data_IF_764972305021
#
_entry.id   IF_764972305021
#
_cell.length_a   1.000
_cell.length_b   1.000
_cell.length_c   1.000
_cell.angle_alpha   90.00
_cell.angle_beta   90.00
_cell.angle_gamma   90.00
#
_symmetry.space_group_name_H-M   'P 1'
#
loop_
_entity.id
_entity.type
_entity.pdbx_description
1 polymer ?
#
# COMPACT_ATOMS: atom_id res chain seq x y z
N UNK A 1 10.71 5.92 -37.15
CA UNK A 1 11.02 6.07 -36.35
C UNK A 1 11.42 3.67 -36.31
N UNK A 2 11.17 3.32 -37.09
CA UNK A 2 11.49 1.86 -36.50
C UNK A 2 12.76 1.21 -36.01
N UNK A 3 13.78 1.94 -35.92
CA UNK A 3 14.72 1.36 -35.34
C UNK A 3 14.39 1.22 -34.16
N UNK A 4 13.30 1.57 -33.19
CA UNK A 4 13.95 1.36 -31.62
C UNK A 4 13.57 -0.32 -30.96
N UNK A 5 12.92 -1.22 -31.86
CA UNK A 5 12.93 -2.15 -31.81
C UNK A 5 13.93 -3.40 -31.84
N UNK A 6 14.45 -2.86 -32.84
CA UNK A 6 15.91 -3.42 -33.44
C UNK A 6 17.03 -3.13 -32.40
N UNK A 7 17.38 -1.90 -31.78
CA UNK A 7 18.10 -1.34 -31.15
C UNK A 7 18.11 -2.02 -29.28
N UNK A 8 16.44 -2.13 -29.27
CA UNK A 8 16.15 -2.79 -28.11
C UNK A 8 16.86 -4.60 -27.65
N UNK A 9 16.85 -5.23 -29.10
CA UNK A 9 17.61 -6.62 -29.36
C UNK A 9 19.19 -6.67 -29.04
N UNK A 10 19.57 -5.55 -29.31
CA UNK A 10 21.49 -5.24 -28.80
C UNK A 10 21.94 -4.91 -27.82
N UNK A 11 20.88 -4.70 -26.80
CA UNK A 11 20.90 -4.20 -25.73
C UNK A 11 21.22 -5.44 -24.90
N UNK A 12 22.06 -5.57 -23.82
CA UNK A 12 22.15 -6.30 -22.62
C UNK A 12 20.78 -6.33 -21.40
N UNK A 13 20.46 -5.36 -21.71
CA UNK A 13 19.42 -4.94 -20.29
C UNK A 13 18.00 -6.08 -20.53
N UNK A 14 17.70 -6.40 -19.54
CA UNK A 14 16.21 -7.42 -19.71
C UNK A 14 15.30 -6.98 -19.37
N UNK A 15 15.16 -5.63 -19.36
CA UNK A 15 13.49 -4.73 -19.15
C UNK A 15 14.05 -3.68 -19.75
N UNK A 16 12.71 -2.98 -20.92
CA UNK A 16 13.01 -1.77 -21.37
C UNK A 16 11.77 -1.27 -21.53
N UNK A 17 11.68 0.12 -21.63
CA UNK A 17 10.15 0.93 -21.81
C UNK A 17 10.25 1.79 -22.85
N UNK A 18 9.83 1.80 -24.20
CA UNK A 18 9.24 2.62 -25.04
C UNK A 18 8.69 3.87 -24.74
N UNK A 19 9.05 4.51 -24.55
CA UNK A 19 8.52 6.05 -25.06
C UNK A 19 8.91 7.01 -25.62
N UNK A 20 8.27 7.89 -26.72
CA UNK A 20 8.64 9.16 -27.53
C UNK A 20 9.51 8.43 -28.71
N UNK A 21 10.31 7.20 -28.85
CA UNK A 21 11.31 6.85 -30.09
C UNK A 21 12.12 6.57 -28.82
N UNK A 22 12.60 6.86 -27.46
CA UNK A 22 13.61 6.42 -26.36
C UNK A 22 13.51 5.26 -25.81
N UNK A 23 14.59 4.29 -25.41
CA UNK A 23 14.64 3.24 -24.80
C UNK A 23 15.09 3.74 -23.61
N UNK A 24 14.29 2.90 -22.36
CA UNK A 24 14.54 3.12 -21.31
C UNK A 24 14.75 2.00 -20.64
N UNK A 25 15.58 1.76 -19.34
CA UNK A 25 16.00 0.67 -18.34
C UNK A 25 15.59 0.93 -17.28
N UNK A 26 14.68 0.13 -16.40
CA UNK A 26 14.60 0.63 -15.16
C UNK A 26 15.31 0.45 -14.13
N UNK A 27 15.96 1.18 -13.30
CA UNK A 27 16.67 0.99 -12.08
C UNK A 27 16.22 1.13 -11.04
N UNK A 28 15.89 0.58 -9.55
CA UNK A 28 16.35 0.90 -8.02
C UNK A 28 16.96 1.41 -7.95
N UNK A 29 16.73 2.50 -7.26
CA UNK A 29 17.68 4.05 -6.83
C UNK A 29 16.98 3.58 -5.07
N UNK A 30 18.44 4.16 -4.32
CA UNK A 30 17.47 5.03 -2.94
C UNK A 30 16.90 5.79 -2.67
N UNK A 31 15.88 5.70 -2.56
CA UNK A 31 15.14 7.32 -2.19
C UNK A 31 15.67 7.62 -0.43
N UNK A 32 15.68 8.90 -0.62
CA UNK A 32 16.04 9.43 1.27
C UNK A 32 14.60 9.00 1.85
N UNK A 33 15.32 7.99 3.55
CA UNK A 33 14.05 8.03 4.35
C UNK A 33 13.20 9.33 4.99
N UNK A 34 12.25 9.68 4.70
CA UNK A 34 11.79 10.68 5.55
C UNK A 34 11.27 10.13 6.83
N UNK A 35 11.84 10.42 7.91
CA UNK A 35 11.96 10.10 8.96
C UNK A 35 10.96 10.52 10.28
N UNK A 36 10.27 9.61 10.68
CA UNK A 36 9.14 10.48 11.71
C UNK A 36 8.56 11.78 12.03
N UNK A 37 10.13 12.04 12.39
CA UNK A 37 10.66 13.42 13.09
C UNK A 37 10.95 15.13 12.63
N UNK A 38 10.65 14.55 11.29
CA UNK A 38 10.93 15.56 9.96
C UNK A 38 9.20 16.53 10.06
N UNK A 39 8.47 17.58 10.38
CA UNK A 39 7.79 18.37 9.70
C UNK A 39 8.15 18.58 8.41
N UNK A 40 7.74 18.26 7.08
CA UNK A 40 7.93 18.19 5.65
C UNK A 40 7.38 19.76 5.29
N UNK A 41 8.25 20.47 5.52
CA UNK A 41 8.46 21.48 4.60
C UNK A 41 8.52 21.23 3.15
N UNK A 42 7.71 20.43 2.82
CA UNK A 42 7.49 20.14 1.18
C UNK A 42 5.68 20.24 0.61
N UNK A 43 5.63 21.53 -0.38
CA UNK A 43 4.45 21.72 -1.15
C UNK A 43 3.60 20.25 -1.34
N UNK A 44 2.57 20.39 -0.92
CA UNK A 44 1.23 20.49 -1.19
C UNK A 44 0.81 19.06 -1.93
N UNK A 45 1.85 17.64 -1.56
CA UNK A 45 1.35 16.36 -2.00
C UNK A 45 1.58 15.24 -0.99
N UNK A 46 1.94 15.69 0.41
CA UNK A 46 1.94 14.38 1.37
C UNK A 46 0.01 14.95 2.07
N UNK A 47 -0.60 14.57 0.98
CA UNK A 47 -1.97 14.29 1.67
C UNK A 47 -2.00 13.52 3.10
N UNK A 48 -1.84 13.65 3.96
CA UNK A 48 -2.12 13.28 5.20
C UNK A 48 -3.78 12.95 5.00
N UNK A 49 -4.10 11.74 4.16
CA UNK A 49 -5.83 11.88 3.89
C UNK A 49 -6.26 11.62 5.27
N UNK A 50 -7.32 12.45 5.46
CA UNK A 50 -7.81 12.42 6.59
C UNK A 50 -8.70 11.44 7.09
N UNK A 51 -8.31 10.19 6.97
CA UNK A 51 -8.49 9.31 6.98
C UNK A 51 -8.70 8.62 8.59
N UNK A 52 -8.94 9.40 9.45
CA UNK A 52 -9.65 9.68 10.61
C UNK A 52 -10.86 10.06 10.44
N UNK A 53 -11.85 10.44 9.65
CA UNK A 53 -13.22 10.60 9.06
C UNK A 53 -13.93 9.19 8.74
N UNK A 54 -12.92 8.25 7.80
CA UNK A 54 -13.29 7.56 6.90
C UNK A 54 -13.23 6.17 7.04
N UNK A 55 -13.64 4.73 5.96
CA UNK A 55 -13.30 3.35 6.01
C UNK A 55 -12.36 3.34 5.40
N UNK A 56 -11.25 2.75 6.07
CA UNK A 56 -10.44 1.74 5.52
C UNK A 56 -10.80 0.25 4.85
N UNK A 57 -10.68 0.13 3.52
CA UNK A 57 -10.44 -0.92 3.46
C UNK A 57 -9.49 -1.80 3.10
N UNK A 58 -9.04 -3.00 3.63
CA UNK A 58 -8.35 -3.90 3.76
C UNK A 58 -8.23 -5.14 2.44
N UNK A 59 -8.07 -5.23 1.49
CA UNK A 59 -8.45 -6.07 0.72
C UNK A 59 -7.23 -7.69 1.16
N UNK A 60 -7.65 -8.77 1.69
CA UNK A 60 -6.88 -9.92 1.80
C UNK A 60 -6.90 -9.62 3.55
N UNK A 61 -7.91 -8.08 3.95
CA UNK A 61 -7.31 -8.03 5.32
C UNK A 61 -7.65 -9.26 6.50
N UNK A 62 -8.40 -10.38 6.35
CA UNK A 62 -8.20 -11.32 7.46
C UNK A 62 -6.97 -12.29 7.44
N UNK A 63 -6.25 -12.31 6.16
CA UNK A 63 -4.74 -12.69 5.71
C UNK A 63 -3.72 -12.10 7.08
N UNK A 64 -2.44 -12.66 7.02
CA UNK A 64 -1.51 -12.60 7.98
C UNK A 64 -1.20 -11.03 8.06
N UNK A 65 -0.14 -10.87 7.04
CA UNK A 65 -0.06 -9.10 6.96
C UNK A 65 -1.12 -8.02 6.80
N UNK A 66 -2.42 -8.52 6.05
CA UNK A 66 -3.72 -7.52 6.61
C UNK A 66 -4.22 -7.77 8.03
N UNK A 67 -3.95 -8.53 8.70
CA UNK A 67 -4.42 -8.46 10.61
C UNK A 67 -3.22 -7.31 10.97
N UNK A 68 -1.76 -7.40 10.62
CA UNK A 68 -0.81 -6.70 10.97
C UNK A 68 -1.07 -5.40 10.69
N UNK A 69 -1.86 -4.61 9.16
CA UNK A 69 -2.19 -3.61 8.99
C UNK A 69 -3.11 -3.19 9.89
N UNK A 70 -4.48 -3.68 10.29
CA UNK A 70 -5.25 -3.56 10.55
C UNK A 70 -5.29 -3.11 12.34
N UNK A 71 -4.43 -3.98 12.93
CA UNK A 71 -4.23 -3.59 14.05
C UNK A 71 -3.30 -2.52 14.24
N UNK A 72 -2.42 -2.46 13.38
CA UNK A 72 -1.85 -1.00 13.47
C UNK A 72 -2.22 0.20 13.09
N UNK A 73 -3.04 0.06 12.23
CA UNK A 73 -4.11 0.92 12.34
C UNK A 73 -4.79 1.43 13.49
N UNK A 74 -5.41 0.81 14.08
CA UNK A 74 -6.59 0.52 14.94
C UNK A 74 -5.76 1.06 15.93
N UNK A 75 -4.56 0.67 16.47
CA UNK A 75 -3.03 1.24 17.43
C UNK A 75 -3.21 2.65 17.78
N UNK A 76 -2.61 2.84 16.06
CA UNK A 76 -1.61 4.11 16.04
C UNK A 76 -2.44 5.44 15.40
N UNK A 77 -3.54 4.78 14.77
CA UNK A 77 -4.21 5.78 13.68
C UNK A 77 -5.98 6.36 14.06
N UNK A 78 -6.43 5.48 15.06
CA UNK A 78 -7.67 5.82 15.72
C UNK A 78 -8.79 5.95 14.64
N UNK A 79 -8.80 4.84 13.88
CA UNK A 79 -9.51 4.78 12.39
C UNK A 79 -10.89 4.21 12.59
N UNK A 80 -11.71 4.93 12.68
CA UNK A 80 -12.70 4.76 13.44
C UNK A 80 -13.81 3.14 12.69
N UNK A 81 -13.54 3.36 11.29
CA UNK A 81 -13.94 2.14 10.44
C UNK A 81 -13.34 1.51 9.80
N UNK A 82 -12.86 -0.14 9.40
CA UNK A 82 -12.44 -1.01 9.02
C UNK A 82 -13.01 -1.93 8.41
N UNK A 83 -12.65 -2.18 7.09
CA UNK A 83 -13.53 -2.49 6.19
C UNK A 83 -12.56 -4.01 5.71
N UNK A 84 -12.78 -5.42 5.94
CA UNK A 84 -11.76 -7.06 5.90
C UNK A 84 -12.32 -7.42 5.02
N UNK A 85 -12.11 -7.03 3.42
CA UNK A 85 -12.25 -7.96 2.47
C UNK A 85 -11.24 -9.25 2.37
N UNK A 86 -11.95 -10.28 2.05
CA UNK A 86 -11.06 -11.28 1.51
C UNK A 86 -11.88 -12.62 1.30
N UNK A 87 -11.61 -13.26 0.14
CA UNK A 87 -12.49 -14.53 -0.38
C UNK A 87 -13.13 -15.57 0.41
N UNK A 88 -12.66 -15.34 2.03
CA UNK A 88 -13.49 -16.43 3.08
C UNK A 88 -13.73 -15.61 4.09
N UNK A 89 -13.64 -14.38 3.97
CA UNK A 89 -14.65 -13.63 4.59
C UNK A 89 -14.41 -13.72 6.50
N UNK A 90 -15.45 -13.86 7.29
CA UNK A 90 -15.57 -14.46 8.17
C UNK A 90 -15.39 -15.56 8.50
N UNK A 91 -15.30 -16.55 7.64
CA UNK A 91 -14.77 -17.92 7.67
C UNK A 91 -13.29 -18.54 7.49
N UNK A 92 -12.46 -16.99 7.61
CA UNK A 92 -11.29 -17.25 7.57
C UNK A 92 -10.47 -17.92 8.61
N UNK A 93 -9.76 -18.09 8.85
CA UNK A 93 -9.61 -18.91 10.02
C UNK A 93 -8.73 -17.65 11.11
N UNK A 94 -8.93 -17.54 12.02
CA UNK A 94 -8.84 -16.65 12.97
C UNK A 94 -10.06 -15.00 12.75
N UNK A 95 -10.43 -15.27 11.81
CA UNK A 95 -11.25 -13.73 11.56
C UNK A 95 -12.04 -13.18 12.57
N UNK A 96 -12.99 -14.37 13.62
CA UNK A 96 -13.82 -13.89 14.32
C UNK A 96 -12.88 -13.13 15.71
N UNK A 97 -11.72 -13.63 15.94
CA UNK A 97 -10.14 -13.48 16.94
C UNK A 97 -9.69 -12.23 16.39
N UNK A 98 -9.84 -11.91 15.17
CA UNK A 98 -9.13 -10.71 14.79
C UNK A 98 -10.36 -9.74 15.12
N UNK A 99 -11.42 -9.57 14.38
CA UNK A 99 -12.54 -8.97 14.59
C UNK A 99 -12.88 -8.44 16.23
N UNK A 100 -12.93 -9.10 17.06
CA UNK A 100 -13.19 -8.86 17.96
C UNK A 100 -11.91 -7.88 18.75
N UNK A 101 -10.68 -8.45 18.38
CA UNK A 101 -9.10 -7.57 19.48
C UNK A 101 -9.71 -6.58 18.26
N UNK A 102 -9.73 -6.28 17.35
CA UNK A 102 -9.80 -4.92 17.30
C UNK A 102 -11.29 -3.87 17.32
N UNK A 103 -12.34 -4.48 17.73
CA UNK A 103 -13.46 -3.88 18.48
C UNK A 103 -13.08 -3.68 19.61
N UNK A 104 -12.07 -4.02 20.52
CA UNK A 104 -11.45 -4.03 22.08
C UNK A 104 -10.34 -2.75 21.78
N UNK A 105 -9.59 -2.39 20.70
CA UNK A 105 -8.81 -1.73 20.15
C UNK A 105 -10.20 0.04 19.42
N UNK A 106 -11.11 -0.14 19.69
CA UNK A 106 -11.90 0.94 19.63
C UNK A 106 -12.05 1.18 17.89
N UNK A 107 -12.17 0.20 17.03
CA UNK A 107 -12.20 0.18 15.55
C UNK A 107 -13.80 -0.26 15.22
N UNK A 108 -14.23 0.01 14.88
CA UNK A 108 -15.51 -0.27 13.87
C UNK A 108 -15.23 -1.19 12.57
N UNK A 109 -15.26 -2.61 12.98
CA UNK A 109 -15.38 -3.54 12.06
C UNK A 109 -16.12 -3.83 11.14
N UNK A 110 -15.84 -4.49 9.77
CA UNK A 110 -17.11 -5.13 8.91
C UNK A 110 -16.50 -5.96 7.98
#
# INVERSE_FOLDING_TARGET
TTHAPTAALNTTEPQLALRHGTLHAPRLTRLPHHGADGQSEADGASGRSDVSEGTVLITGGTGALGSLVARHLATHHHTPHLLLTSRRGPDAPGATQLHTELTQLGAHVT
#
